data_IF_747640988903
#
_entry.id   IF_747640988903
#
_cell.length_a   1.000
_cell.length_b   1.000
_cell.length_c   1.000
_cell.angle_alpha   90.00
_cell.angle_beta   90.00
_cell.angle_gamma   90.00
#
_symmetry.space_group_name_H-M   'P 1'
#
loop_
_entity.id
_entity.type
_entity.pdbx_description
1 polymer ?
#
# COMPACT_ATOMS: atom_id res chain seq x y z
N UNK A 1 1.33 -18.23 5.89
CA UNK A 1 2.60 -18.13 6.69
C UNK A 1 2.18 -16.55 7.39
N UNK A 2 1.70 -15.51 6.60
CA UNK A 2 1.39 -14.42 7.15
C UNK A 2 0.57 -13.94 8.98
N UNK A 3 -0.57 -15.30 8.47
CA UNK A 3 -0.93 -15.31 10.22
C UNK A 3 -0.26 -16.29 10.95
N UNK A 4 0.82 -16.60 11.33
CA UNK A 4 1.32 -17.69 11.73
C UNK A 4 2.36 -15.82 12.12
N UNK A 5 3.02 -15.24 10.92
CA UNK A 5 4.03 -14.42 11.69
C UNK A 5 2.97 -13.27 12.50
N UNK A 6 1.89 -12.63 12.31
CA UNK A 6 0.74 -11.98 13.17
C UNK A 6 0.57 -12.78 14.30
N UNK A 7 0.38 -14.06 14.52
CA UNK A 7 -0.27 -13.98 16.08
C UNK A 7 1.16 -14.69 16.70
N UNK A 8 2.36 -14.81 16.03
CA UNK A 8 3.74 -15.02 16.67
C UNK A 8 4.25 -13.30 16.73
N UNK A 9 4.31 -12.79 16.29
CA UNK A 9 4.68 -11.35 16.30
C UNK A 9 4.36 -10.79 17.36
N UNK A 10 2.91 -10.59 17.89
CA UNK A 10 2.44 -10.40 19.43
C UNK A 10 2.43 -11.34 20.51
N UNK A 11 2.57 -12.65 20.39
CA UNK A 11 2.45 -13.83 21.16
C UNK A 11 3.84 -13.45 22.13
N UNK A 12 4.70 -13.29 21.01
CA UNK A 12 6.47 -13.85 21.39
C UNK A 12 7.05 -12.38 22.32
N UNK A 13 6.30 -11.47 21.86
CA UNK A 13 6.55 -9.85 22.49
C UNK A 13 6.20 -10.37 24.19
N UNK A 14 5.02 -10.96 24.13
CA UNK A 14 3.82 -11.23 25.78
C UNK A 14 5.24 -12.34 26.26
N UNK A 15 5.52 -13.55 25.80
CA UNK A 15 6.32 -14.62 26.05
C UNK A 15 7.38 -14.84 26.63
N UNK A 16 8.05 -14.21 25.41
CA UNK A 16 9.47 -13.93 25.48
C UNK A 16 9.95 -12.60 25.98
N UNK A 17 11.26 -12.96 26.56
CA UNK A 17 11.59 -11.51 27.46
C UNK A 17 13.38 -11.23 26.45
N UNK A 18 13.23 -9.76 25.65
CA UNK A 18 14.83 -9.57 25.41
C UNK A 18 14.94 -8.09 25.99
N UNK A 19 15.79 -7.44 25.20
CA UNK A 19 16.14 -6.36 26.25
C UNK A 19 15.17 -5.59 26.32
N UNK A 20 13.99 -5.07 25.67
CA UNK A 20 12.90 -3.99 26.00
C UNK A 20 11.64 -4.98 26.07
N UNK A 21 11.75 -4.99 27.18
CA UNK A 21 9.87 -6.00 27.38
C UNK A 21 8.87 -4.99 27.14
N UNK A 22 8.10 -5.50 27.01
CA UNK A 22 6.90 -4.74 26.86
C UNK A 22 5.54 -5.44 27.73
N UNK A 23 4.60 -4.95 28.37
CA UNK A 23 3.27 -5.95 29.54
C UNK A 23 2.36 -5.92 28.08
N UNK A 24 1.54 -7.01 28.88
CA UNK A 24 0.06 -7.06 28.20
C UNK A 24 -0.98 -6.10 28.15
N UNK A 25 -0.59 -5.22 28.85
CA UNK A 25 -1.62 -3.46 28.94
C UNK A 25 -1.48 -2.72 28.01
N UNK A 26 -0.29 -2.55 27.76
CA UNK A 26 0.64 -1.65 26.93
C UNK A 26 -0.21 -2.64 25.36
N UNK A 27 0.38 -3.72 24.94
CA UNK A 27 -0.04 -4.98 24.12
C UNK A 27 -1.96 -4.46 23.92
N UNK A 28 -2.29 -4.63 24.72
CA UNK A 28 -3.60 -4.53 24.99
C UNK A 28 -4.41 -3.11 24.14
N UNK A 29 -3.75 -2.02 24.96
CA UNK A 29 -3.93 -0.88 24.45
C UNK A 29 -3.97 -0.55 22.98
N UNK A 30 -2.97 -0.70 22.73
CA UNK A 30 -3.12 -0.93 21.23
C UNK A 30 -3.64 -1.74 20.08
N UNK A 31 -4.50 -3.10 20.48
CA UNK A 31 -4.72 -3.88 19.75
C UNK A 31 -6.97 -3.81 19.88
N UNK A 32 -6.72 -3.03 21.11
CA UNK A 32 -8.57 -3.51 21.67
C UNK A 32 -8.94 -1.78 21.29
N UNK A 33 -10.39 -2.15 20.70
CA UNK A 33 -11.44 -1.17 19.99
C UNK A 33 -11.07 -0.36 18.73
N UNK A 34 -9.29 -0.65 18.25
CA UNK A 34 -8.71 -0.14 17.50
C UNK A 34 -9.10 -0.35 15.71
N UNK A 35 -10.24 -0.97 15.56
CA UNK A 35 -10.73 -1.01 14.01
C UNK A 35 -10.06 -2.02 13.41
N UNK A 36 -9.42 -1.65 12.21
CA UNK A 36 -8.57 -2.54 11.33
C UNK A 36 -7.18 -2.28 11.77
N UNK A 37 -6.00 -3.70 11.29
CA UNK A 37 -4.79 -3.88 11.56
C UNK A 37 -4.31 -3.93 10.11
N UNK A 38 -3.19 -3.50 10.00
CA UNK A 38 -2.29 -4.10 8.57
C UNK A 38 -0.90 -4.30 9.63
N UNK A 39 -0.07 -5.26 8.99
CA UNK A 39 1.30 -6.31 9.35
C UNK A 39 1.96 -6.24 8.18
N UNK A 40 3.42 -5.42 8.48
CA UNK A 40 4.82 -5.24 7.90
C UNK A 40 5.81 -6.08 8.19
N UNK A 41 6.40 -6.95 7.54
CA UNK A 41 7.76 -8.01 7.66
C UNK A 41 8.65 -7.50 7.37
N UNK A 42 9.70 -7.83 7.92
CA UNK A 42 10.94 -7.58 7.22
C UNK A 42 12.30 -8.20 8.22
N UNK A 43 13.46 -8.67 7.01
CA UNK A 43 14.47 -9.61 8.03
C UNK A 43 15.49 -9.34 6.90
N UNK A 44 17.14 -9.06 7.84
CA UNK A 44 17.82 -8.48 7.01
C UNK A 44 18.72 -9.25 8.15
N UNK A 45 19.99 -9.50 7.40
CA UNK A 45 21.85 -10.10 8.17
C UNK A 45 22.56 -8.51 7.95
N UNK A 46 23.91 -9.20 8.47
CA UNK A 46 24.31 -8.38 8.90
C UNK A 46 24.97 -6.77 9.58
N UNK A 47 25.48 -5.85 8.82
CA UNK A 47 25.85 -4.86 9.73
C UNK A 47 24.88 -3.66 10.03
N UNK A 48 24.34 -3.83 8.99
CA UNK A 48 23.07 -2.87 8.83
C UNK A 48 21.23 -3.41 8.76
N UNK A 49 21.43 -4.77 9.40
CA UNK A 49 20.44 -5.85 9.68
C UNK A 49 19.02 -4.54 10.14
N UNK A 50 19.57 -4.08 11.19
CA UNK A 50 18.30 -3.33 12.17
C UNK A 50 17.53 -2.67 11.07
N UNK A 51 18.26 -1.58 10.23
CA UNK A 51 17.46 -0.38 9.25
C UNK A 51 17.21 -0.95 8.34
N UNK A 52 17.59 -2.42 7.82
CA UNK A 52 17.27 -2.58 6.26
C UNK A 52 15.81 -3.23 6.82
N UNK A 53 16.28 -4.43 7.71
CA UNK A 53 14.40 -5.19 8.28
C UNK A 53 13.63 -4.07 8.26
N UNK A 54 13.72 -3.05 9.27
CA UNK A 54 12.83 -1.97 9.50
C UNK A 54 11.98 -1.48 8.38
N UNK A 55 13.01 -1.04 7.18
CA UNK A 55 12.83 -0.79 6.39
C UNK A 55 12.01 -1.39 5.23
N UNK A 56 12.15 -2.73 4.84
CA UNK A 56 11.20 -3.58 4.75
C UNK A 56 10.05 -4.06 5.28
N UNK A 57 9.97 -3.95 6.45
CA UNK A 57 8.85 -3.92 7.31
C UNK A 57 7.72 -2.70 6.72
N UNK A 58 8.20 -1.77 6.61
CA UNK A 58 7.50 -0.83 6.85
C UNK A 58 6.99 -0.42 5.11
N UNK A 59 8.01 -0.87 3.90
CA UNK A 59 7.79 -1.05 2.54
C UNK A 59 7.32 -2.82 2.28
N UNK A 60 6.12 -3.13 3.13
CA UNK A 60 5.96 -4.67 3.33
C UNK A 60 4.69 -4.38 2.04
N UNK A 61 4.33 -5.40 0.85
CA UNK A 61 3.29 -5.38 0.25
C UNK A 61 1.83 -5.30 0.92
N UNK A 62 1.96 -5.77 2.49
CA UNK A 62 0.55 -5.76 3.20
C UNK A 62 -0.13 -4.28 3.49
N UNK A 63 1.01 -3.61 3.80
CA UNK A 63 0.90 -1.75 3.63
C UNK A 63 0.84 -1.53 2.21
N UNK A 64 0.77 -1.59 0.95
CA UNK A 64 0.61 -0.75 0.08
C UNK A 64 -0.70 0.43 -0.04
N UNK A 65 -1.69 -0.09 0.09
CA UNK A 65 -3.07 0.82 0.28
C UNK A 65 -3.23 1.58 1.18
N UNK A 66 -2.51 1.66 1.81
CA UNK A 66 -2.47 2.10 3.41
C UNK A 66 -1.20 2.53 4.28
N UNK A 67 -1.13 3.71 3.91
CA UNK A 67 0.49 3.92 4.89
C UNK A 67 0.37 3.67 5.70
N UNK A 68 1.51 3.45 6.34
CA UNK A 68 1.49 3.90 8.13
C UNK A 68 1.26 4.65 8.96
N UNK A 69 1.36 6.10 7.97
CA UNK A 69 1.43 7.27 8.90
C UNK A 69 -0.26 7.56 8.97
N UNK A 70 -1.16 6.87 8.32
CA UNK A 70 -2.85 6.91 9.17
C UNK A 70 -2.70 6.14 10.53
N UNK A 71 -2.20 5.40 11.07
CA UNK A 71 -2.11 4.83 12.18
C UNK A 71 -2.17 5.45 13.43
N UNK A 72 -2.92 5.02 14.36
CA UNK A 72 -3.12 6.05 15.83
C UNK A 72 -2.42 5.03 16.62
N UNK A 73 -2.60 3.60 16.46
CA UNK A 73 -1.11 2.73 17.38
C UNK A 73 -0.36 2.21 16.31
N UNK A 74 0.74 1.72 17.17
CA UNK A 74 2.19 0.84 15.84
C UNK A 74 2.65 -0.27 17.25
N UNK A 75 2.47 -1.54 16.98
CA UNK A 75 3.13 -2.13 18.01
C UNK A 75 4.49 -2.56 16.85
N UNK A 76 5.58 -2.46 17.49
CA UNK A 76 6.86 -2.94 16.76
C UNK A 76 7.38 -4.14 17.93
N UNK A 77 7.62 -5.00 16.63
CA UNK A 77 8.47 -6.24 17.31
C UNK A 77 10.16 -6.99 16.60
N UNK A 78 11.19 -6.51 17.48
CA UNK A 78 12.36 -6.88 17.20
C UNK A 78 12.56 -8.33 17.40
N UNK A 79 12.61 -9.45 16.66
CA UNK A 79 13.32 -10.54 16.96
C UNK A 79 14.65 -10.19 16.15
N UNK A 80 15.42 -11.19 17.12
CA UNK A 80 17.03 -11.21 16.48
C UNK A 80 17.96 -12.34 17.42
N UNK A 81 18.76 -12.71 17.28
CA UNK A 81 20.27 -13.75 18.39
C UNK A 81 20.43 -12.75 19.15
N UNK A 82 20.90 -13.79 19.82
CA UNK A 82 21.64 -13.05 21.33
C UNK A 82 22.44 -11.93 20.73
N UNK A 83 23.34 -11.68 19.61
CA UNK A 83 24.19 -10.54 19.76
C UNK A 83 23.30 -9.39 19.37
N UNK A 84 22.16 -9.32 19.46
CA UNK A 84 21.46 -7.80 18.92
C UNK A 84 21.72 -7.02 20.32
N UNK A 85 21.70 -5.82 19.60
CA UNK A 85 22.65 -5.30 20.61
C UNK A 85 21.14 -3.87 20.83
N UNK A 86 20.95 -2.91 21.75
CA UNK A 86 19.85 -1.66 21.65
C UNK A 86 20.22 -0.52 20.87
N UNK A 87 21.22 -0.65 20.54
CA UNK A 87 22.04 0.68 19.39
C UNK A 87 21.17 -0.18 18.27
N UNK A 88 20.98 -1.26 17.72
CA UNK A 88 19.85 -2.03 16.70
C UNK A 88 18.69 -1.85 16.84
N UNK A 89 18.19 -2.30 17.64
CA UNK A 89 16.62 -1.61 18.15
C UNK A 89 16.36 -0.18 18.04
N UNK A 90 17.12 0.52 18.62
CA UNK A 90 16.12 1.89 18.17
C UNK A 90 17.09 2.27 17.16
N UNK A 91 17.85 2.08 16.51
CA UNK A 91 17.72 2.72 15.23
C UNK A 91 16.87 2.13 14.25
N UNK A 92 15.99 0.33 14.48
CA UNK A 92 15.04 0.40 13.56
C UNK A 92 13.88 1.12 14.44
N UNK A 93 13.63 1.36 15.68
CA UNK A 93 12.59 2.06 15.97
C UNK A 93 12.50 3.38 15.56
N UNK A 94 13.49 4.18 15.80
CA UNK A 94 13.63 5.33 14.93
C UNK A 94 13.09 5.80 13.69
N UNK A 95 13.41 4.35 13.14
CA UNK A 95 12.87 4.71 11.36
C UNK A 95 11.28 3.93 11.04
N UNK A 96 11.11 3.33 12.13
CA UNK A 96 9.33 2.90 11.76
C UNK A 96 9.06 4.39 12.38
N UNK A 97 9.54 5.05 13.58
CA UNK A 97 8.86 6.26 13.90
C UNK A 97 8.42 7.23 12.84
N UNK A 98 9.50 7.96 12.51
CA UNK A 98 9.72 8.66 11.25
C UNK A 98 8.28 8.52 10.04
N UNK A 99 8.26 7.06 9.96
CA UNK A 99 7.45 6.88 9.11
C UNK A 99 5.71 7.28 9.40
N UNK A 100 5.69 7.35 10.76
CA UNK A 100 4.49 7.54 11.44
C UNK A 100 4.17 8.20 11.50
N UNK A 101 2.76 8.48 12.32
CA UNK A 101 2.08 9.45 12.46
C UNK A 101 2.53 10.72 14.05
N UNK A 102 3.08 11.08 13.93
CA UNK A 102 3.93 12.16 15.32
C UNK A 102 2.79 12.18 16.48
N UNK A 103 1.76 11.97 16.45
CA UNK A 103 0.49 11.67 17.37
C UNK A 103 0.39 9.95 17.54
N UNK A 104 1.24 9.41 16.59
CA UNK A 104 0.78 7.54 17.21
C UNK A 104 1.02 6.78 18.54
N UNK A 105 0.49 6.41 19.07
CA UNK A 105 1.13 5.66 20.08
C UNK A 105 1.90 4.51 19.67
N UNK A 106 3.34 4.38 19.90
CA UNK A 106 4.35 3.51 19.51
C UNK A 106 4.88 2.53 20.91
N UNK A 107 4.36 1.35 20.74
CA UNK A 107 5.17 0.25 21.61
C UNK A 107 6.25 -0.51 20.63
N UNK A 108 7.80 -0.25 21.18
CA UNK A 108 8.41 -1.31 20.74
C UNK A 108 8.93 -2.33 21.79
N UNK A 109 8.79 -3.64 21.45
CA UNK A 109 9.35 -4.42 22.10
C UNK A 109 10.49 -5.48 21.64
N UNK A 110 11.49 -6.45 22.19
CA UNK A 110 12.13 -7.26 21.56
C UNK A 110 12.37 -8.71 21.98
N UNK A 111 12.76 -9.28 21.30
CA UNK A 111 12.70 -11.48 21.40
C UNK A 111 14.50 -11.41 21.28
N UNK A 112 14.92 -12.27 21.99
CA UNK A 112 15.90 -13.02 21.91
C UNK A 112 15.76 -14.51 21.05
N UNK A 113 16.31 -14.37 20.23
CA UNK A 113 15.99 -16.15 19.79
C UNK A 113 17.29 -16.58 19.36
N UNK A 114 18.07 -17.69 20.28
CA UNK A 114 18.63 -18.27 20.03
C UNK A 114 18.95 -19.17 18.29
N UNK A 115 17.81 -19.17 17.72
CA UNK A 115 17.97 -19.83 16.64
C UNK A 115 18.31 -19.04 14.99
N UNK A 116 18.58 -17.32 15.48
CA UNK A 116 18.12 -16.73 14.71
C UNK A 116 19.95 -16.27 14.28
N UNK A 117 20.82 -16.58 15.42
CA UNK A 117 22.34 -16.42 14.72
C UNK A 117 22.25 -14.34 14.48
N UNK A 118 22.95 -14.35 13.23
CA UNK A 118 22.95 -13.53 13.21
C UNK A 118 21.72 -12.64 12.25
N UNK A 119 20.80 -12.84 12.41
CA UNK A 119 19.62 -12.17 11.32
C UNK A 119 18.73 -11.19 12.45
N UNK A 120 18.05 -10.84 12.28
CA UNK A 120 17.26 -9.96 12.20
C UNK A 120 15.75 -9.79 11.51
N UNK A 121 14.71 -10.03 12.13
CA UNK A 121 13.42 -9.95 11.89
C UNK A 121 12.85 -8.52 12.60
N UNK A 122 12.05 -7.74 11.73
CA UNK A 122 11.21 -6.55 12.59
C UNK A 122 9.68 -6.81 12.08
N UNK A 123 8.65 -6.74 12.75
CA UNK A 123 7.18 -7.03 12.12
C UNK A 123 6.79 -5.59 13.09
N UNK A 124 6.70 -5.10 12.14
CA UNK A 124 5.67 -3.76 12.54
C UNK A 124 3.75 -4.00 12.55
N UNK A 125 3.41 -3.75 13.31
CA UNK A 125 1.74 -3.98 13.41
C UNK A 125 1.06 -2.44 13.18
N UNK A 126 0.34 -2.11 12.62
CA UNK A 126 -0.48 -0.58 12.34
C UNK A 126 -1.91 -0.56 12.89
N UNK A 127 -2.10 -0.62 13.92
CA UNK A 127 -3.64 -0.27 14.06
C UNK A 127 -4.16 1.05 14.13
N UNK A 128 -5.84 1.41 14.02
CA UNK A 128 -6.15 2.32 14.41
C UNK A 128 -6.97 3.69 13.34
N UNK A 129 -6.33 2.45 11.83
CA UNK A 129 -6.84 3.54 10.96
C UNK A 129 -8.18 4.02 10.61
N UNK A 130 -8.21 5.58 10.25
CA UNK A 130 -9.53 6.09 10.08
C UNK A 130 -10.22 5.30 9.19
N UNK A 131 -12.19 4.74 9.13
CA UNK A 131 -12.86 4.75 8.37
C UNK A 131 -12.97 5.85 6.85
N UNK A 132 -12.84 6.97 7.02
CA UNK A 132 -12.32 7.81 6.46
C UNK A 132 -11.42 8.29 5.47
N UNK A 133 -10.33 7.15 5.81
CA UNK A 133 -8.93 7.26 4.50
C UNK A 133 -8.93 6.23 3.69
N UNK A 134 -9.83 4.90 4.39
CA UNK A 134 -9.99 3.87 3.63
C UNK A 134 -10.85 4.31 2.53
N UNK A 135 -12.02 5.06 2.21
CA UNK A 135 -12.67 5.70 0.99
C UNK A 135 -11.95 6.29 0.12
N UNK A 136 -10.82 6.74 0.15
CA UNK A 136 -9.99 7.39 -0.40
C UNK A 136 -9.35 6.36 -1.55
N UNK A 137 -9.07 5.53 -1.37
CA UNK A 137 -8.03 4.06 -1.81
C UNK A 137 -9.53 3.06 -2.25
N UNK A 138 -10.48 3.01 -1.68
CA UNK A 138 -11.69 2.10 -2.96
C UNK A 138 -12.38 3.16 -4.23
N UNK A 139 -12.06 4.50 -3.62
CA UNK A 139 -12.77 4.86 -4.77
C UNK A 139 -11.54 5.35 -6.42
N UNK A 140 -10.22 4.85 -6.53
CA UNK A 140 -9.27 5.03 -7.20
C UNK A 140 -9.85 3.84 -8.62
N UNK A 141 -10.54 2.55 -8.38
CA UNK A 141 -11.19 2.02 -9.09
C UNK A 141 -11.90 1.81 -10.16
N UNK A 142 -12.74 2.60 -9.87
CA UNK A 142 -14.31 3.23 -11.15
C UNK A 142 -14.95 4.43 -10.51
N UNK A 143 -14.15 5.73 -10.43
CA UNK A 143 -14.89 7.08 -11.46
C UNK A 143 -15.15 6.92 -12.96
N UNK A 144 -16.37 5.98 -12.75
CA UNK A 144 -16.69 6.37 -14.16
C UNK A 144 -17.76 7.55 -13.91
N UNK A 145 -17.18 9.23 -14.88
CA UNK A 145 -18.39 10.13 -14.94
C UNK A 145 -19.56 9.76 -14.55
N UNK A 146 -20.43 9.47 -14.18
CA UNK A 146 -21.50 8.88 -13.59
C UNK A 146 -22.65 10.05 -13.83
N UNK A 147 -22.40 11.08 -14.77
CA UNK A 147 -23.24 12.35 -15.81
C UNK A 147 -23.53 10.79 -17.24
N UNK A 148 -24.54 10.05 -17.30
CA UNK A 148 -25.83 9.99 -17.50
C UNK A 148 -26.39 11.34 -18.57
N UNK A 149 -25.95 11.18 -19.59
CA UNK A 149 -27.12 12.80 -19.75
C UNK A 149 -28.35 12.80 -18.97
N UNK A 150 -29.23 13.61 -18.88
CA UNK A 150 -30.54 13.33 -18.58
C UNK A 150 -31.06 13.04 -19.94
N UNK A 151 -31.21 12.19 -20.28
CA UNK A 151 -32.35 11.79 -21.76
C UNK A 151 -33.51 12.40 -20.98
N UNK A 152 -34.08 13.90 -21.54
CA UNK A 152 -35.09 14.35 -21.30
C UNK A 152 -36.07 13.35 -22.84
N UNK A 153 -36.37 12.30 -21.86
CA UNK A 153 -37.73 11.36 -22.24
C UNK A 153 -39.50 12.34 -22.82
N UNK A 154 -39.30 13.60 -22.73
CA UNK A 154 -40.10 14.25 -22.95
C UNK A 154 -40.49 14.47 -24.41
N UNK A 155 -39.70 14.28 -25.08
CA UNK A 155 -39.31 14.37 -26.86
C UNK A 155 -39.36 12.95 -27.07
N UNK A 156 -40.78 12.83 -28.22
CA UNK A 156 -40.67 11.59 -29.20
C UNK A 156 -39.66 10.91 -29.85
N UNK A 157 -38.99 9.85 -30.12
CA UNK A 157 -37.88 9.39 -30.42
C UNK A 157 -37.67 9.89 -31.70
N UNK A 158 -39.07 10.34 -32.78
CA UNK A 158 -39.00 10.88 -34.12
C UNK A 158 -38.05 11.98 -34.31
N UNK A 159 -38.52 12.76 -32.67
CA UNK A 159 -38.09 14.22 -33.02
C UNK A 159 -36.53 14.59 -32.90
N UNK A 160 -35.56 13.50 -31.44
CA UNK A 160 -34.32 13.10 -30.96
C UNK A 160 -33.22 12.97 -32.51
N UNK A 161 -33.61 11.85 -33.60
CA UNK A 161 -33.47 11.47 -34.22
C UNK A 161 -32.40 12.45 -35.19
N UNK A 162 -33.73 13.66 -35.40
CA UNK A 162 -33.26 14.80 -36.55
C UNK A 162 -32.35 15.94 -36.45
N UNK A 163 -32.23 15.94 -34.52
CA UNK A 163 -31.45 16.64 -34.56
C UNK A 163 -30.09 16.41 -34.08
N UNK A 164 -30.23 15.17 -33.91
CA UNK A 164 -28.53 14.49 -33.92
C UNK A 164 -27.83 14.79 -35.32
N UNK A 165 -28.78 14.16 -36.44
CA UNK A 165 -28.03 14.27 -37.44
C UNK A 165 -27.91 16.03 -38.47
N UNK A 166 -28.92 16.57 -37.96
CA UNK A 166 -28.74 18.28 -38.21
C UNK A 166 -27.40 18.85 -37.39
N UNK A 167 -26.77 18.05 -36.47
CA UNK A 167 -25.70 18.12 -35.33
C UNK A 167 -24.10 17.65 -36.09
N UNK A 168 -24.79 16.37 -36.15
CA UNK A 168 -23.72 15.96 -36.92
C UNK A 168 -23.30 16.49 -38.52
N UNK A 169 -24.10 16.57 -39.48
CA UNK A 169 -23.60 17.56 -40.45
C UNK A 169 -22.57 18.28 -40.32
N UNK A 170 -22.91 19.39 -39.31
CA UNK A 170 -22.21 20.68 -39.43
C UNK A 170 -20.64 20.24 -39.38
N UNK A 171 -20.05 18.84 -38.99
CA UNK A 171 -18.68 19.01 -38.53
C UNK A 171 -18.35 18.03 -39.84
N UNK A 172 -17.64 18.79 -40.56
CA UNK A 172 -17.10 17.57 -41.66
C UNK A 172 -15.54 18.87 -41.44
N UNK A 173 -14.12 18.08 -41.33
CA UNK A 173 -12.79 18.83 -41.63
C UNK A 173 -12.97 19.23 -42.81
N UNK A 174 -11.85 20.18 -43.41
CA UNK A 174 -11.69 21.13 -44.48
C UNK A 174 -10.87 19.21 -45.12
N UNK A 175 -10.92 18.57 -46.51
CA UNK A 175 -10.01 17.83 -47.16
C UNK A 175 -8.54 18.25 -47.29
N UNK A 176 -8.00 17.60 -46.76
CA UNK A 176 -6.23 17.82 -47.28
C UNK A 176 -5.95 16.52 -48.33
N UNK A 177 -5.90 17.12 -49.82
CA UNK A 177 -5.35 15.98 -50.31
C UNK A 177 -3.82 15.79 -50.31
N UNK A 178 -3.64 14.22 -50.36
CA UNK A 178 -2.56 13.81 -50.70
C UNK A 178 -3.07 12.23 -50.94
N UNK A 179 -1.88 11.70 -52.30
CA UNK A 179 -2.11 11.02 -53.05
C UNK A 179 -1.09 9.88 -52.03
N UNK A 180 -1.73 8.91 -51.66
CA UNK A 180 -1.18 7.74 -51.36
C UNK A 180 -1.30 6.53 -51.93
N UNK A 181 -0.37 5.83 -52.07
CA UNK A 181 -0.39 4.83 -53.16
C UNK A 181 -0.93 3.73 -52.35
N UNK A 182 -1.80 3.15 -52.90
CA UNK A 182 -2.85 1.67 -52.73
C UNK A 182 -1.59 0.03 -52.08
N UNK A 183 -0.74 0.53 -51.96
CA UNK A 183 0.11 -0.55 -51.03
C UNK A 183 0.19 -0.40 -49.76
N UNK A 184 -0.08 0.78 -49.21
CA UNK A 184 0.59 0.46 -47.56
C UNK A 184 0.18 -0.72 -46.40
N UNK A 185 -1.14 -1.19 -46.63
CA UNK A 185 -2.14 -1.81 -45.95
C UNK A 185 -2.31 -3.07 -45.89
N UNK A 186 -1.01 -3.75 -46.48
CA UNK A 186 -0.80 -5.07 -46.46
C UNK A 186 0.21 -5.76 -44.84
N UNK A 187 0.70 -4.33 -44.47
CA UNK A 187 1.94 -4.62 -43.39
C UNK A 187 1.82 -4.56 -42.32
N UNK A 188 1.07 -5.23 -41.07
CA UNK A 188 1.31 -5.33 -39.25
C UNK A 188 2.08 -4.36 -39.18
N UNK A 189 1.52 -3.11 -38.13
CA UNK A 189 2.07 -2.11 -37.75
C UNK A 189 3.32 -2.31 -36.87
N UNK A 190 3.82 -3.37 -36.39
CA UNK A 190 5.02 -4.12 -35.71
C UNK A 190 6.01 -3.77 -36.31
N UNK A 191 5.94 -4.17 -37.95
CA UNK A 191 7.13 -4.17 -39.05
C UNK A 191 7.63 -3.30 -39.17
N UNK A 192 6.46 -2.04 -39.38
CA UNK A 192 7.44 -0.51 -39.73
C UNK A 192 8.39 0.22 -38.88
N UNK A 193 8.90 -0.65 -38.15
CA UNK A 193 10.15 0.43 -37.16
C UNK A 193 10.69 0.11 -37.45
N UNK A 194 11.54 -0.71 -38.40
CA UNK A 194 12.67 -1.42 -38.28
C UNK A 194 13.51 -0.93 -39.72
N UNK A 195 13.15 -0.43 -40.70
CA UNK A 195 13.67 0.40 -41.78
C UNK A 195 14.18 1.65 -41.85
N UNK A 196 14.47 2.32 -41.00
CA UNK A 196 15.03 2.98 -40.62
C UNK A 196 16.25 3.56 -39.76
#
# INVERSE_FOLDING_TARGET
EVLLNAVQGISDLITFHGIVNVDFADVRTIMTDQGMALMGTGRSRGARRAIEAATQAVSSPLLEDISIDGATGILINVTGGPGMTLHEINAASMLIQEAAHDDANIIFGSVIDESMGDDMKVTVIATGFDRAELRKSESGLHQMPNALPKLETDIPTIIRNRWENEKFAKVRPPEHTAEVSAGEYDIPAFLRRRVE
#
